data_IF_979893139449
#
_entry.id   IF_979893139449
#
_cell.length_a   1.000
_cell.length_b   1.000
_cell.length_c   1.000
_cell.angle_alpha   90.00
_cell.angle_beta   90.00
_cell.angle_gamma   90.00
#
_symmetry.space_group_name_H-M   'P 1'
#
loop_
_entity.id
_entity.type
_entity.pdbx_description
1 polymer ?
#
# COMPACT_ATOMS: atom_id res chain seq x y z
N UNK A 1 -27.31 13.96 6.20
CA UNK A 1 -25.94 14.56 6.51
C UNK A 1 -25.15 14.78 5.78
N UNK A 2 -24.66 15.65 5.18
CA UNK A 2 -23.65 15.70 4.28
C UNK A 2 -21.93 16.18 5.05
N UNK A 3 -21.06 15.25 4.79
CA UNK A 3 -19.84 15.30 5.42
C UNK A 3 -19.04 16.55 4.96
N UNK A 4 -18.46 16.74 5.88
CA UNK A 4 -17.03 18.37 6.35
C UNK A 4 -16.27 18.41 4.92
N UNK A 5 -15.97 19.47 4.52
CA UNK A 5 -15.04 19.28 3.66
C UNK A 5 -13.52 19.42 4.23
N UNK A 6 -12.52 18.79 4.69
CA UNK A 6 -11.21 18.93 5.19
C UNK A 6 -10.99 17.46 6.34
N UNK A 7 -11.74 17.05 6.76
CA UNK A 7 -11.49 15.23 7.42
C UNK A 7 -11.28 14.71 6.29
N UNK A 8 -9.93 13.78 6.39
CA UNK A 8 -10.39 12.04 5.67
C UNK A 8 -11.51 11.15 6.36
N UNK A 9 -12.49 10.69 4.71
CA UNK A 9 -13.22 10.11 4.64
C UNK A 9 -13.27 9.43 5.79
N UNK A 10 -14.51 9.07 6.77
CA UNK A 10 -13.85 7.69 7.79
C UNK A 10 -14.12 6.29 6.44
N UNK A 11 -13.47 5.43 7.42
CA UNK A 11 -13.44 4.33 6.57
C UNK A 11 -14.17 3.61 6.30
N UNK A 12 -15.73 3.29 6.60
CA UNK A 12 -17.14 2.80 6.49
C UNK A 12 -17.56 4.25 4.84
N UNK A 13 -17.29 5.47 5.01
CA UNK A 13 -17.66 6.55 4.12
C UNK A 13 -17.04 6.17 2.92
N UNK A 14 -15.56 5.63 3.19
CA UNK A 14 -14.59 5.45 2.02
C UNK A 14 -14.58 4.53 1.14
N UNK A 15 -15.17 2.99 2.22
CA UNK A 15 -15.06 1.85 1.75
C UNK A 15 -16.84 2.09 0.78
N UNK A 16 -17.87 2.71 1.01
CA UNK A 16 -18.98 2.71 0.28
C UNK A 16 -19.26 3.58 -0.94
N UNK A 17 -18.05 4.45 -0.85
CA UNK A 17 -17.42 5.17 -2.11
C UNK A 17 -17.06 4.72 -3.08
N UNK A 18 -16.05 3.72 -2.54
CA UNK A 18 -15.72 2.85 -3.25
C UNK A 18 -16.50 1.19 -3.97
N UNK A 19 -17.28 1.33 -4.25
CA UNK A 19 -17.88 -0.10 -5.71
C UNK A 19 -16.99 -0.88 -6.12
N UNK A 20 -15.66 -0.93 -5.50
CA UNK A 20 -15.26 -2.26 -6.38
C UNK A 20 -13.34 -2.58 -5.63
N UNK A 21 -12.17 -3.00 -6.63
CA UNK A 21 -10.62 -3.15 -6.00
C UNK A 21 -10.34 -1.40 -5.97
N UNK A 22 -9.85 -1.55 -5.11
CA UNK A 22 -8.66 -0.22 -5.24
C UNK A 22 -7.74 -0.28 -6.36
N UNK A 23 -6.95 0.26 -6.79
CA UNK A 23 -5.81 0.27 -7.76
C UNK A 23 -4.77 0.88 -6.70
N UNK A 24 -3.67 0.14 -6.73
CA UNK A 24 -2.56 0.97 -5.79
C UNK A 24 -1.80 0.56 -6.53
N UNK A 25 -0.68 1.74 -6.87
CA UNK A 25 0.40 2.13 -7.36
C UNK A 25 1.62 1.62 -6.04
N UNK A 26 2.42 0.34 -6.78
CA UNK A 26 3.63 0.58 -5.35
C UNK A 26 4.73 0.43 -6.35
N UNK A 27 5.50 2.11 -5.57
CA UNK A 27 7.01 2.03 -6.51
C UNK A 27 7.78 1.25 -5.68
N UNK A 28 8.64 -0.03 -6.57
CA UNK A 28 9.58 -0.73 -5.72
C UNK A 28 10.67 -0.46 -6.17
N UNK A 29 12.05 0.28 -5.16
CA UNK A 29 13.55 0.53 -5.48
C UNK A 29 13.80 -0.36 -6.48
N UNK A 30 15.32 -0.26 -7.08
CA UNK A 30 16.01 -1.37 -7.69
C UNK A 30 16.56 -1.90 -6.87
N UNK A 31 16.66 -1.59 -5.64
CA UNK A 31 17.60 -2.15 -4.34
C UNK A 31 16.58 -3.92 -3.97
N UNK A 32 15.46 -3.43 -4.81
CA UNK A 32 14.53 -4.23 -4.18
C UNK A 32 14.82 -5.52 -5.19
N UNK A 33 15.90 -5.69 -6.64
CA UNK A 33 16.04 -6.86 -7.40
C UNK A 33 14.82 -7.02 -8.13
N UNK A 34 13.56 -6.11 -7.97
CA UNK A 34 12.36 -6.00 -8.73
C UNK A 34 12.95 -5.62 -10.38
N UNK A 35 12.18 -5.92 -11.20
CA UNK A 35 12.76 -5.99 -12.69
C UNK A 35 11.66 -4.63 -13.25
N UNK A 36 10.92 -4.71 -12.44
CA UNK A 36 9.63 -3.18 -12.58
C UNK A 36 9.71 -2.70 -11.51
N UNK A 37 9.92 -1.04 -11.50
CA UNK A 37 9.81 -0.24 -10.25
C UNK A 37 8.72 0.20 -9.89
N UNK A 38 7.43 -0.15 -10.24
CA UNK A 38 6.11 0.04 -10.65
C UNK A 38 5.49 -0.89 -10.32
N UNK A 39 4.33 -1.72 -9.93
CA UNK A 39 3.86 -2.42 -9.65
C UNK A 39 2.04 -1.91 -9.10
N UNK A 40 1.41 -2.18 -10.12
CA UNK A 40 -0.31 -2.07 -10.14
C UNK A 40 -0.60 -3.20 -9.20
N UNK A 41 -1.22 -3.25 -8.12
CA UNK A 41 -1.78 -4.36 -7.66
C UNK A 41 -3.71 -3.77 -7.23
N UNK A 42 -4.74 -4.35 -7.72
CA UNK A 42 -5.45 -4.60 -7.20
C UNK A 42 -6.39 -5.06 -5.89
N UNK A 43 -7.03 -4.29 -5.31
CA UNK A 43 -7.13 -5.00 -3.66
C UNK A 43 -8.85 -4.35 -3.07
N UNK A 44 -9.44 -5.06 -2.51
CA UNK A 44 -10.86 -3.63 -1.73
C UNK A 44 -10.38 -3.22 -1.01
N UNK A 45 -10.46 -2.39 -0.97
CA UNK A 45 -10.35 -1.76 0.15
C UNK A 45 -10.66 -1.32 1.59
N UNK A 46 -11.44 -2.56 2.06
CA UNK A 46 -11.33 -2.87 2.83
C UNK A 46 -10.33 -3.83 3.62
N UNK A 47 -9.17 -4.91 2.48
CA UNK A 47 -8.36 -5.42 2.71
C UNK A 47 -7.51 -4.84 4.04
N UNK A 48 -6.44 -5.61 4.20
CA UNK A 48 -5.36 -4.81 5.16
C UNK A 48 -3.88 -4.50 3.96
N UNK A 49 -3.35 -3.63 5.20
CA UNK A 49 -2.08 -3.45 4.34
C UNK A 49 -1.26 -4.82 4.46
N UNK A 50 -1.45 -5.47 4.93
CA UNK A 50 -0.77 -6.98 4.82
C UNK A 50 -1.11 -7.94 3.53
N UNK A 51 -2.26 -7.76 3.42
CA UNK A 51 -2.42 -8.32 1.77
C UNK A 51 -2.23 -7.84 0.62
N UNK A 52 -2.24 -6.77 1.01
CA UNK A 52 -1.24 -5.61 -0.48
C UNK A 52 -0.15 -5.76 0.20
N UNK A 53 0.69 -5.94 0.87
CA UNK A 53 2.16 -6.36 0.97
C UNK A 53 2.30 -7.80 0.19
N UNK A 54 1.37 -8.64 0.68
CA UNK A 54 1.47 -9.86 0.16
C UNK A 54 1.64 -10.01 -1.30
N UNK A 55 0.54 -9.75 -1.95
CA UNK A 55 0.19 -8.76 -3.58
C UNK A 55 1.32 -8.43 -4.03
N UNK A 56 2.24 -7.65 -3.32
CA UNK A 56 3.42 -7.28 -3.69
C UNK A 56 4.43 -8.05 -3.92
N UNK A 57 4.93 -8.74 -2.94
CA UNK A 57 5.38 -9.39 -2.20
C UNK A 57 5.95 -10.65 -3.77
N UNK A 58 4.05 -11.28 -3.87
CA UNK A 58 4.20 -12.52 -5.18
C UNK A 58 4.13 -11.91 -6.14
N UNK A 59 4.19 -10.54 -6.05
CA UNK A 59 4.49 -9.99 -8.09
C UNK A 59 5.58 -9.64 -7.78
N UNK A 60 6.44 -9.49 -7.03
CA UNK A 60 8.03 -9.48 -6.71
C UNK A 60 8.73 -10.93 -7.52
N UNK A 61 8.17 -11.69 -7.04
CA UNK A 61 8.39 -13.09 -7.18
C UNK A 61 8.41 -14.18 -6.27
N UNK A 62 7.92 -13.72 -5.34
CA UNK A 62 7.50 -13.95 -3.79
C UNK A 62 8.99 -14.65 -2.95
N UNK A 63 9.89 -14.16 -3.56
CA UNK A 63 11.06 -14.28 -2.73
C UNK A 63 11.35 -13.33 -1.65
N UNK A 64 10.72 -11.92 -1.69
CA UNK A 64 10.77 -10.93 -0.80
C UNK A 64 9.86 -10.89 0.52
N UNK A 65 10.39 -11.13 1.48
CA UNK A 65 9.53 -11.30 2.83
C UNK A 65 8.73 -10.14 3.29
N UNK A 66 7.96 -10.08 3.66
CA UNK A 66 6.78 -9.09 3.93
C UNK A 66 7.89 -8.11 5.06
N UNK A 67 8.42 -9.02 6.12
CA UNK A 67 9.02 -8.69 7.33
C UNK A 67 10.56 -7.46 6.97
N UNK A 68 11.39 -7.58 5.55
CA UNK A 68 11.54 -7.22 4.64
C UNK A 68 11.84 -5.88 3.96
N UNK A 69 10.66 -5.25 4.34
CA UNK A 69 10.17 -4.13 3.65
C UNK A 69 8.68 -3.74 4.36
N UNK A 70 8.37 -2.70 4.12
CA UNK A 70 7.76 -1.93 4.45
C UNK A 70 7.09 -1.04 3.36
N UNK A 71 5.92 -0.49 3.30
CA UNK A 71 5.42 0.05 2.25
C UNK A 71 5.15 1.43 3.07
N UNK A 72 5.52 2.58 2.88
CA UNK A 72 5.65 3.90 2.97
C UNK A 72 4.62 4.59 1.59
N UNK A 73 3.61 5.34 2.30
CA UNK A 73 2.51 6.21 2.12
C UNK A 73 3.38 7.63 1.99
N UNK A 74 3.31 8.22 0.80
CA UNK A 74 3.70 9.87 0.53
C UNK A 74 3.22 10.55 1.79
N UNK A 75 1.65 10.67 2.36
CA UNK A 75 1.14 11.41 3.05
C UNK A 75 0.97 10.69 4.75
N UNK A 76 0.96 9.53 4.77
CA UNK A 76 0.82 9.12 5.61
C UNK A 76 1.94 8.65 6.60
N UNK A 77 3.34 8.18 5.67
CA UNK A 77 4.40 8.11 6.10
C UNK A 77 4.14 6.04 6.34
N UNK A 78 4.86 5.51 7.20
CA UNK A 78 5.03 3.89 7.10
C UNK A 78 3.60 3.34 7.58
N UNK A 79 3.06 2.41 6.46
CA UNK A 79 1.67 1.96 6.71
C UNK A 79 2.10 0.71 7.14
N UNK A 80 0.97 0.61 8.52
CA UNK A 80 1.35 -0.39 9.42
C UNK A 80 -0.05 -1.41 8.43
N UNK A 81 0.53 -3.22 8.82
CA UNK A 81 0.17 -4.20 8.61
C UNK A 81 -1.38 -4.12 8.72
N UNK A 82 -1.44 -4.10 10.25
CA UNK A 82 -2.51 -4.29 11.00
C UNK A 82 -3.89 -3.14 10.87
N UNK A 83 -3.56 -2.05 9.58
CA UNK A 83 -4.41 -0.96 9.32
C UNK A 83 -4.45 -1.38 8.16
N UNK A 84 -6.01 -1.01 7.47
CA UNK A 84 -6.67 -1.22 6.30
C UNK A 84 -6.37 -0.41 5.21
N UNK A 85 -6.46 -0.48 4.07
CA UNK A 85 -6.40 0.49 3.02
C UNK A 85 -7.16 1.77 2.98
N UNK A 86 -8.45 1.51 3.78
CA UNK A 86 -9.30 2.41 3.83
C UNK A 86 -9.08 3.12 5.12
N UNK A 87 -8.12 2.83 5.85
CA UNK A 87 -7.78 3.89 7.15
C UNK A 87 -7.16 4.73 6.79
N UNK A 88 -5.95 4.64 5.61
CA UNK A 88 -5.10 5.08 5.04
C UNK A 88 -5.99 6.10 4.13
N UNK A 89 -6.89 5.94 3.28
CA UNK A 89 -7.70 6.64 2.47
C UNK A 89 -6.95 6.04 1.10
N UNK A 90 -6.34 4.79 0.93
CA UNK A 90 -5.63 4.86 -0.02
C UNK A 90 -6.87 4.36 -1.22
N UNK A 91 -7.60 5.09 -1.94
CA UNK A 91 -8.52 5.12 -2.93
C UNK A 91 -7.56 4.83 -4.21
N UNK A 92 -8.77 4.43 -5.77
CA UNK A 92 -8.13 4.04 -6.77
C UNK A 92 -6.78 5.29 -7.60
N UNK A 93 -5.83 4.55 -7.49
CA UNK A 93 -4.47 5.25 -8.12
C UNK A 93 -4.14 5.83 -7.00
N UNK A 94 -3.76 4.90 -5.81
CA UNK A 94 -3.26 5.49 -4.94
C UNK A 94 -1.43 4.92 -4.75
N UNK A 95 -0.75 5.36 -4.60
CA UNK A 95 0.77 5.55 -4.75
C UNK A 95 1.58 5.14 -3.71
N UNK A 96 2.28 4.42 -3.22
CA UNK A 96 2.86 3.83 -2.23
C UNK A 96 4.36 2.84 -2.35
N UNK A 97 5.47 3.82 -1.79
CA UNK A 97 6.76 3.58 -1.88
C UNK A 97 6.81 1.85 -0.77
N UNK A 98 7.77 1.40 -1.34
CA UNK A 98 8.57 0.19 -0.74
C UNK A 98 10.14 0.92 -0.31
N UNK A 99 9.65 0.61 1.05
CA UNK A 99 10.87 0.81 1.79
C UNK A 99 11.67 -0.09 2.17
N UNK A 100 12.67 -0.52 2.03
CA UNK A 100 13.86 -1.88 2.17
C UNK A 100 13.81 -1.58 3.54
N UNK A 101 13.80 -2.18 4.84
CA UNK A 101 14.22 -2.10 6.13
C UNK A 101 15.33 -3.16 6.10
N UNK A 102 15.78 -2.51 5.53
CA UNK A 102 17.43 -2.99 5.46
C UNK A 102 18.27 -3.46 6.69
N UNK A 103 18.55 -4.12 7.36
CA UNK A 103 19.95 -4.46 8.49
C UNK A 103 21.31 -4.02 8.22
N UNK A 104 21.27 -2.92 7.98
CA UNK A 104 22.45 -2.65 8.04
C UNK A 104 23.39 -2.64 6.20
N UNK A 105 24.24 -2.10 6.09
CA UNK A 105 24.66 -1.81 4.64
C UNK A 105 25.61 -3.08 4.16
N UNK A 106 25.81 -3.00 3.24
CA UNK A 106 26.80 -3.64 2.18
C UNK A 106 26.88 -2.47 0.82
N UNK A 107 27.57 -1.37 0.88
CA UNK A 107 28.02 -0.98 0.00
C UNK A 107 29.61 -1.47 0.15
#
# INVERSE_FOLDING_TARGET
AAPAPGALLPEDEFAATCDGPVLLNVEVPEDVGASQSLISISLPVMSQVREAKEAVAQRLGGDLPLNKFQLRHPRAGFLKDALSLAHYNLGNNATVEVNMRTRGGRR
#
